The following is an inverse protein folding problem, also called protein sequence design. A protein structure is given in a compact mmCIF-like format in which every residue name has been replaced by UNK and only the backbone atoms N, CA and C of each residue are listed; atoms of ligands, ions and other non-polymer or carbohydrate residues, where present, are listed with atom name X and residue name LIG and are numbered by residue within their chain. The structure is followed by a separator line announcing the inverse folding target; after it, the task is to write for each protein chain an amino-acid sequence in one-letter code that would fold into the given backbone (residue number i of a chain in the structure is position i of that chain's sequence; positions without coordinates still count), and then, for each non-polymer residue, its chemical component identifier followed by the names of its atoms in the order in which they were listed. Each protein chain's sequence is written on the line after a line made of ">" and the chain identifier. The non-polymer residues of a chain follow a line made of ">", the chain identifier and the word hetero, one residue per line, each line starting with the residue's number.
data_IF_576852652084
#
_entry.id   IF_576852652084
#
_cell.length_a   1.000
_cell.length_b   1.000
_cell.length_c   1.000
_cell.angle_alpha   90.00
_cell.angle_beta   90.00
_cell.angle_gamma   90.00
#
_symmetry.space_group_name_H-M   'P 1'
#
loop_
_entity.id
_entity.type
_entity.pdbx_description
1 polymer ?
#
# COMPACT_ATOMS: atom_id res chain seq x y z
N UNK A 1 45.35 15.42 -12.99
CA UNK A 1 44.92 14.42 -12.74
C UNK A 1 45.46 14.85 -11.19
N UNK A 2 44.96 15.64 -10.09
CA UNK A 2 45.70 15.52 -8.80
C UNK A 2 45.29 13.96 -8.33
N UNK A 3 46.30 13.40 -7.70
CA UNK A 3 45.62 12.28 -7.05
C UNK A 3 45.16 12.61 -5.75
N UNK A 4 44.46 11.82 -5.41
CA UNK A 4 43.60 11.60 -4.07
C UNK A 4 44.55 11.32 -2.99
N UNK A 5 44.52 12.22 -1.64
CA UNK A 5 45.39 12.00 -0.93
C UNK A 5 44.22 10.44 -0.16
N UNK A 6 44.80 10.05 1.01
CA UNK A 6 44.52 8.47 1.33
C UNK A 6 43.36 9.32 2.32
N UNK A 7 43.01 9.89 2.88
CA UNK A 7 42.15 10.53 3.56
C UNK A 7 40.75 11.19 2.60
N UNK A 8 41.01 11.57 1.62
CA UNK A 8 40.25 11.85 0.46
C UNK A 8 39.86 10.28 -0.54
N UNK A 9 40.52 9.59 -0.53
CA UNK A 9 40.10 7.89 -0.33
C UNK A 9 39.28 7.45 0.13
N UNK A 10 39.61 7.39 1.69
CA UNK A 10 39.14 6.86 2.93
C UNK A 10 37.62 7.78 2.99
N UNK A 11 37.21 8.54 2.91
CA UNK A 11 36.16 9.40 3.06
C UNK A 11 35.02 9.07 1.32
N UNK A 12 35.96 9.01 0.09
CA UNK A 12 34.84 8.59 -1.05
C UNK A 12 34.55 7.06 -0.87
N UNK A 13 35.69 5.75 0.14
CA UNK A 13 34.65 4.90 0.16
C UNK A 13 33.75 4.87 1.29
N UNK A 14 33.46 5.57 2.03
CA UNK A 14 32.30 6.01 3.07
C UNK A 14 31.18 6.54 2.71
N UNK A 15 31.40 7.55 1.47
CA UNK A 15 30.16 7.99 1.03
C UNK A 15 29.82 7.37 -0.11
N UNK A 16 30.18 5.83 -0.68
CA UNK A 16 30.00 5.40 -1.26
C UNK A 16 29.37 3.72 -1.02
N UNK A 17 29.88 3.64 0.62
CA UNK A 17 29.08 2.83 1.37
C UNK A 17 27.73 3.42 1.61
N UNK A 18 27.51 4.66 1.80
CA UNK A 18 26.31 4.90 2.43
C UNK A 18 25.82 5.53 1.13
N UNK A 19 25.79 5.87 0.10
CA UNK A 19 24.83 6.00 -1.53
C UNK A 19 24.69 4.90 -1.46
N UNK A 20 25.12 3.24 -1.81
CA UNK A 20 24.82 2.17 -1.36
C UNK A 20 23.98 1.27 -0.81
N UNK A 21 23.56 2.25 0.36
CA UNK A 21 22.76 1.92 1.40
C UNK A 21 21.47 2.58 1.33
N UNK A 22 21.91 3.87 1.29
CA UNK A 22 20.23 4.35 0.94
C UNK A 22 19.65 4.41 -0.52
N UNK A 23 20.36 3.81 -1.45
CA UNK A 23 19.46 3.47 -3.05
C UNK A 23 19.32 2.00 -2.61
N UNK A 24 19.77 1.21 -1.54
CA UNK A 24 18.98 -0.22 -1.09
C UNK A 24 17.57 0.67 -0.17
N UNK A 25 17.46 1.31 0.52
CA UNK A 25 16.74 2.18 1.17
C UNK A 25 15.33 2.27 0.35
N UNK A 26 15.90 3.22 -0.70
CA UNK A 26 15.32 3.78 -1.57
C UNK A 26 14.38 2.73 -2.58
N UNK A 27 14.88 1.54 -2.57
CA UNK A 27 14.30 0.72 -3.80
C UNK A 27 13.07 -0.19 -3.07
N UNK A 28 13.32 -0.41 -1.57
CA UNK A 28 12.73 -0.63 -0.50
C UNK A 28 11.37 -0.29 -0.68
N UNK A 29 11.26 0.65 -0.07
CA UNK A 29 10.33 1.69 -0.24
C UNK A 29 9.74 2.10 -1.53
N UNK A 30 10.46 2.43 -2.29
CA UNK A 30 9.66 2.25 -3.66
C UNK A 30 8.83 1.04 -4.16
N UNK A 31 9.11 -0.22 -3.99
CA UNK A 31 8.69 -1.39 -3.41
C UNK A 31 7.84 -1.77 -3.01
N UNK A 32 7.57 -1.41 -2.25
CA UNK A 32 6.46 -1.18 -0.75
C UNK A 32 5.69 -0.28 -1.38
N UNK A 33 5.72 1.28 -1.50
CA UNK A 33 4.83 1.99 -2.01
C UNK A 33 4.25 1.65 -3.66
N UNK A 34 4.71 1.31 -4.35
CA UNK A 34 4.14 0.41 -5.74
C UNK A 34 3.37 -0.65 -5.08
N UNK A 35 3.78 -1.52 -4.26
CA UNK A 35 2.67 -2.30 -4.19
C UNK A 35 1.45 -2.10 -2.97
N UNK A 36 1.61 -1.12 -2.53
CA UNK A 36 0.88 0.10 -1.77
C UNK A 36 -0.70 0.19 -3.21
N UNK A 37 0.36 0.97 -3.87
CA UNK A 37 -0.89 1.47 -5.11
C UNK A 37 -1.46 0.74 -6.01
N UNK A 38 -1.05 -0.13 -6.45
CA UNK A 38 -1.43 -1.45 -6.51
C UNK A 38 -2.50 -1.84 -6.27
N UNK A 39 -2.48 -2.16 -5.09
CA UNK A 39 -3.66 -2.72 -4.40
C UNK A 39 -4.67 -1.83 -4.13
N UNK A 40 -3.90 -0.63 -4.19
CA UNK A 40 -5.51 0.41 -3.57
C UNK A 40 -5.94 0.77 -5.21
N UNK A 41 -5.16 0.23 -6.39
CA UNK A 41 -5.99 0.33 -7.74
C UNK A 41 -6.60 -0.09 -8.38
N UNK A 42 -6.67 -1.48 -7.87
CA UNK A 42 -7.21 -3.02 -7.67
C UNK A 42 -8.66 -2.74 -7.11
N UNK A 43 -8.71 -2.27 -6.03
CA UNK A 43 -10.01 -2.36 -5.43
C UNK A 43 -10.58 -0.69 -6.05
N UNK A 44 -9.87 0.06 -6.24
CA UNK A 44 -10.58 1.75 -7.07
C UNK A 44 -11.41 0.89 -8.22
N UNK A 45 -10.24 -0.07 -9.32
CA UNK A 45 -11.01 -0.79 -10.45
C UNK A 45 -12.32 -0.83 -10.14
N UNK A 46 -12.50 -1.96 -8.86
CA UNK A 46 -13.67 -2.71 -8.80
C UNK A 46 -15.13 -2.03 -8.51
N UNK A 47 -14.30 -0.66 -7.66
CA UNK A 47 -15.24 0.56 -7.61
C UNK A 47 -15.81 1.13 -8.08
N UNK A 48 -15.37 1.26 -9.53
CA UNK A 48 -15.22 2.04 -10.64
C UNK A 48 -16.36 0.99 -11.31
N UNK A 49 -15.56 -0.29 -11.50
CA UNK A 49 -17.20 -1.55 -12.49
C UNK A 49 -17.92 -1.11 -12.06
N UNK A 50 -18.63 -1.22 -10.33
CA UNK A 50 -19.51 -0.92 -9.63
C UNK A 50 -20.41 0.85 -9.64
N UNK A 51 -19.66 1.72 -10.07
CA UNK A 51 -20.43 2.62 -10.88
C UNK A 51 -20.35 3.42 -8.66
N UNK A 52 -19.29 3.26 -8.09
CA UNK A 52 -19.58 3.09 -6.59
C UNK A 52 -18.45 4.69 -6.64
N UNK A 53 -19.33 6.06 -6.25
CA UNK A 53 -18.07 6.58 -6.04
C UNK A 53 -18.16 6.87 -4.59
N UNK A 54 -16.86 6.73 -4.09
CA UNK A 54 -16.92 6.82 -2.66
C UNK A 54 -16.07 8.24 -2.11
N UNK A 55 -15.61 9.31 -3.35
CA UNK A 55 -15.69 10.41 -3.19
C UNK A 55 -16.83 11.28 -2.27
N UNK A 56 -18.12 11.50 -3.50
CA UNK A 56 -19.15 12.19 -3.30
C UNK A 56 -19.89 11.20 -1.98
N UNK A 57 -19.68 10.12 -1.87
CA UNK A 57 -20.27 9.65 -0.28
C UNK A 57 -20.11 9.84 0.56
N UNK A 58 -18.43 9.97 0.82
CA UNK A 58 -17.74 10.92 1.95
C UNK A 58 -17.81 11.99 2.38
N UNK A 59 -17.83 12.44 1.43
CA UNK A 59 -18.58 14.31 1.49
C UNK A 59 -20.28 13.94 1.89
N UNK A 60 -20.85 13.44 2.08
CA UNK A 60 -22.20 13.63 2.34
C UNK A 60 -22.31 12.94 4.03
N UNK A 61 -22.87 13.86 5.20
CA UNK A 61 -22.85 13.99 6.29
C UNK A 61 -23.35 12.37 6.76
N UNK A 62 -23.82 11.91 6.07
CA UNK A 62 -24.07 9.98 6.44
C UNK A 62 -23.78 9.31 6.03
N UNK A 63 -22.03 10.05 6.01
CA UNK A 63 -20.93 8.80 5.58
C UNK A 63 -20.55 8.18 7.21
N UNK A 64 -20.48 8.15 8.10
CA UNK A 64 -20.52 7.46 9.30
C UNK A 64 -21.73 6.20 9.30
N UNK A 65 -22.82 6.15 8.93
CA UNK A 65 -24.10 5.31 8.47
C UNK A 65 -23.80 4.51 8.06
N UNK A 66 -23.42 4.60 6.79
CA UNK A 66 -22.66 3.97 5.48
C UNK A 66 -21.20 3.01 5.99
N UNK A 67 -20.83 3.74 6.64
CA UNK A 67 -19.34 2.85 7.42
C UNK A 67 -20.28 1.48 8.27
N UNK A 68 -21.08 2.12 8.56
CA UNK A 68 -21.57 0.69 9.65
C UNK A 68 -22.40 -0.15 9.02
N UNK A 69 -22.90 0.49 7.95
CA UNK A 69 -23.80 -0.29 6.81
C UNK A 69 -22.94 -1.73 6.33
N UNK A 70 -21.83 -0.79 5.62
CA UNK A 70 -20.31 -1.74 5.45
C UNK A 70 -20.02 -3.25 6.07
N UNK A 71 -19.87 -2.33 7.37
CA UNK A 71 -19.79 -3.21 8.21
C UNK A 71 -20.46 -4.39 8.66
N UNK A 72 -21.60 -4.02 8.33
CA UNK A 72 -22.74 -5.40 9.08
C UNK A 72 -22.53 -6.15 8.18
N UNK A 73 -22.71 -5.68 6.61
CA UNK A 73 -22.95 -6.40 5.19
C UNK A 73 -21.55 -6.82 5.40
N UNK A 74 -20.39 -6.95 5.44
CA UNK A 74 -19.13 -7.92 5.52
C UNK A 74 -19.13 -9.05 6.60
N UNK A 75 -19.45 -8.57 7.72
CA UNK A 75 -19.91 -9.53 8.72
C UNK A 75 -20.29 -10.90 8.58
N UNK A 76 -21.76 -10.22 7.67
CA UNK A 76 -22.54 -11.25 7.26
C UNK A 76 -22.38 -11.91 6.04
N UNK A 77 -21.56 -11.68 5.11
CA UNK A 77 -20.61 -12.22 4.10
C UNK A 77 -19.66 -12.79 5.06
N UNK A 78 -18.78 -12.76 5.59
CA UNK A 78 -18.02 -13.75 6.47
C UNK A 78 -17.98 -14.67 7.06
N UNK A 79 -19.71 -14.60 7.57
CA UNK A 79 -20.11 -15.34 8.41
C UNK A 79 -20.70 -16.86 7.66
N UNK A 80 -21.25 -16.29 7.14
CA UNK A 80 -21.99 -17.12 5.39
C UNK A 80 -20.73 -18.06 5.00
N UNK A 81 -19.58 -17.19 4.81
CA UNK A 81 -18.95 -17.65 3.91
C UNK A 81 -17.86 -18.95 4.59
N UNK A 82 -17.48 -18.63 6.03
CA UNK A 82 -17.47 -19.62 7.33
C UNK A 82 -18.59 -20.79 7.19
N UNK A 83 -19.82 -20.62 7.50
CA UNK A 83 -20.94 -21.61 7.25
C UNK A 83 -20.88 -22.41 6.24
N UNK A 84 -20.77 -21.69 4.81
CA UNK A 84 -20.47 -22.71 3.37
C UNK A 84 -19.29 -22.95 3.74
N UNK A 85 -18.35 -23.28 4.03
CA UNK A 85 -17.13 -23.54 4.13
C UNK A 85 -17.34 -24.91 5.09
N UNK A 86 -17.94 -24.88 5.96
CA UNK A 86 -18.27 -25.91 6.85
C UNK A 86 -19.32 -27.15 6.32
N UNK A 87 -20.19 -26.38 5.32
CA UNK A 87 -21.30 -27.34 4.40
C UNK A 87 -20.52 -28.28 3.41
N UNK A 88 -19.50 -27.89 3.15
CA UNK A 88 -18.55 -27.77 2.08
C UNK A 88 -17.74 -29.03 2.38
N UNK A 89 -17.77 -29.61 3.53
CA UNK A 89 -16.59 -30.60 4.32
C UNK A 89 -17.08 -31.70 4.93
#
# INVERSE_FOLDING_TARGET
>A
MSELSDAERAELIQLRARVEELERERFEQVAATNRAVAAAQERAYWLDRWHLDLNGLMERPGAAEFRFAIRVVREAIRNVRRAKRKLLR
#
